data_IF_737522125398
#
_entry.id   IF_737522125398
#
_cell.length_a   1.000
_cell.length_b   1.000
_cell.length_c   1.000
_cell.angle_alpha   90.00
_cell.angle_beta   90.00
_cell.angle_gamma   90.00
#
_symmetry.space_group_name_H-M   'P 1'
#
loop_
_entity.id
_entity.type
_entity.pdbx_description
1 polymer ?
#
# COMPACT_ATOMS: atom_id res chain seq x y z
N UNK A 1 -23.08 12.10 35.34
CA UNK A 1 -23.81 13.06 34.94
C UNK A 1 -22.80 13.20 33.65
N UNK A 2 -23.75 13.20 32.83
CA UNK A 2 -23.69 12.72 31.44
C UNK A 2 -21.92 13.20 30.34
N UNK A 3 -21.27 12.77 30.16
CA UNK A 3 -19.63 13.02 29.51
C UNK A 3 -20.69 13.33 27.79
N UNK A 4 -20.99 13.93 27.18
CA UNK A 4 -21.42 14.46 25.88
C UNK A 4 -19.82 14.61 25.83
N UNK A 5 -19.18 13.80 25.02
CA UNK A 5 -18.10 13.85 23.65
C UNK A 5 -18.18 15.21 22.57
N UNK A 6 -17.62 15.84 23.01
CA UNK A 6 -17.85 17.30 22.27
C UNK A 6 -18.48 16.39 20.59
N UNK A 7 -19.24 16.04 19.86
CA UNK A 7 -19.55 15.64 18.41
C UNK A 7 -17.99 16.43 17.77
N UNK A 8 -17.12 16.00 16.94
CA UNK A 8 -17.14 16.73 15.41
C UNK A 8 -18.51 17.39 14.49
N UNK A 9 -18.09 18.53 14.33
CA UNK A 9 -19.43 18.80 13.71
C UNK A 9 -19.86 17.52 12.78
N UNK A 10 -21.06 17.71 13.06
CA UNK A 10 -22.28 17.04 12.06
C UNK A 10 -21.96 17.81 10.84
N UNK A 11 -21.30 17.16 9.92
CA UNK A 11 -21.37 17.26 8.55
C UNK A 11 -22.20 16.71 8.11
N UNK A 12 -23.55 17.56 8.34
CA UNK A 12 -24.59 16.69 7.09
C UNK A 12 -24.18 15.63 6.32
N UNK A 13 -24.31 14.55 6.53
CA UNK A 13 -24.21 13.19 6.04
C UNK A 13 -24.13 13.78 4.16
N UNK A 14 -23.00 13.73 3.64
CA UNK A 14 -23.02 14.26 2.04
C UNK A 14 -23.58 13.56 1.45
N UNK A 15 -25.18 13.97 1.65
CA UNK A 15 -26.57 13.12 0.77
C UNK A 15 -27.18 14.09 -0.19
N UNK A 16 -25.64 14.29 -1.37
CA UNK A 16 -25.62 14.75 -2.40
C UNK A 16 -26.52 13.95 -3.08
N UNK A 17 -27.57 14.06 -4.47
CA UNK A 17 -28.65 13.65 -4.06
C UNK A 17 -28.10 12.84 -5.00
N UNK A 18 -28.42 11.52 -4.57
CA UNK A 18 -27.72 10.23 -5.92
C UNK A 18 -29.19 10.10 -6.44
N UNK A 19 -29.55 10.58 -7.50
CA UNK A 19 -30.92 10.46 -8.43
C UNK A 19 -31.23 9.60 -7.91
N UNK A 20 -32.66 9.39 -7.80
CA UNK A 20 -32.93 7.94 -7.44
C UNK A 20 -33.60 7.20 -8.24
N UNK A 21 -33.26 6.92 -9.17
CA UNK A 21 -32.81 6.33 -10.64
C UNK A 21 -32.56 5.88 -10.60
N UNK A 22 -30.66 6.04 -10.56
CA UNK A 22 -29.76 5.30 -10.24
C UNK A 22 -29.55 4.01 -8.97
N UNK A 23 -30.58 4.39 -8.22
CA UNK A 23 -30.74 2.86 -7.35
C UNK A 23 -31.41 2.19 -7.85
N UNK A 24 -31.36 1.53 -9.28
CA UNK A 24 -31.71 0.96 -10.57
C UNK A 24 -31.30 -0.82 -9.88
N UNK A 25 -31.94 -2.02 -9.35
CA UNK A 25 -31.54 -3.01 -8.69
C UNK A 25 -30.34 -3.24 -9.51
N UNK A 26 -29.17 -3.13 -9.11
CA UNK A 26 -27.70 -3.32 -9.51
C UNK A 26 -26.72 -4.72 -8.61
N UNK A 27 -26.61 -5.75 -9.09
CA UNK A 27 -26.57 -6.79 -7.85
C UNK A 27 -24.93 -6.62 -7.78
N UNK A 28 -24.62 -6.06 -6.37
CA UNK A 28 -23.33 -5.77 -5.51
C UNK A 28 -21.77 -6.57 -6.04
N UNK A 29 -22.73 -7.99 -5.91
CA UNK A 29 -21.47 -8.99 -6.06
C UNK A 29 -20.91 -9.39 -7.71
N UNK A 30 -21.58 -8.58 -8.32
CA UNK A 30 -21.03 -8.46 -10.08
C UNK A 30 -21.26 -6.98 -10.78
N UNK A 31 -21.30 -6.04 -9.53
CA UNK A 31 -21.49 -4.91 -10.33
C UNK A 31 -19.61 -4.08 -10.59
N UNK A 32 -19.14 -3.13 -12.03
CA UNK A 32 -18.00 -3.59 -12.63
C UNK A 32 -17.67 -3.96 -13.67
N UNK A 33 -18.79 -5.48 -13.19
CA UNK A 33 -17.99 -6.03 -14.58
C UNK A 33 -19.06 -6.10 -15.87
N UNK A 34 -18.16 -6.18 -16.81
CA UNK A 34 -19.16 -6.31 -18.24
C UNK A 34 -19.78 -8.02 -18.74
N UNK A 35 -20.48 -7.93 -19.46
CA UNK A 35 -21.39 -9.36 -19.11
C UNK A 35 -20.11 -10.35 -19.83
N UNK A 36 -19.20 -10.22 -20.97
CA UNK A 36 -18.20 -10.97 -21.29
C UNK A 36 -17.59 -11.58 -20.39
N UNK A 37 -17.05 -10.84 -19.06
CA UNK A 37 -16.85 -11.75 -17.79
C UNK A 37 -17.52 -12.63 -17.63
N UNK A 38 -18.70 -12.79 -17.07
CA UNK A 38 -19.34 -14.52 -17.80
C UNK A 38 -19.15 -15.18 -18.50
N UNK A 39 -18.42 -14.97 -19.88
CA UNK A 39 -18.19 -15.86 -20.41
C UNK A 39 -17.69 -17.03 -20.00
N UNK A 40 -18.33 -18.39 -20.03
CA UNK A 40 -17.05 -19.67 -19.74
C UNK A 40 -17.10 -19.54 -17.81
N UNK A 41 -17.96 -18.63 -17.55
CA UNK A 41 -18.17 -18.62 -15.98
C UNK A 41 -17.34 -20.32 -15.53
N UNK A 42 -18.61 -21.10 -15.70
CA UNK A 42 -18.15 -22.38 -15.46
C UNK A 42 -16.76 -23.01 -15.54
N UNK A 43 -16.02 -22.79 -16.87
CA UNK A 43 -14.99 -22.82 -17.05
C UNK A 43 -14.26 -22.32 -15.70
N UNK A 44 -13.87 -21.27 -15.83
CA UNK A 44 -13.23 -20.40 -14.37
C UNK A 44 -13.36 -21.02 -13.54
N UNK A 45 -14.51 -21.35 -13.21
CA UNK A 45 -14.81 -22.15 -11.62
C UNK A 45 -14.20 -23.34 -11.81
N UNK A 46 -14.09 -24.40 -12.89
CA UNK A 46 -13.91 -25.69 -12.76
C UNK A 46 -11.99 -25.41 -12.72
N UNK A 47 -11.27 -24.26 -13.55
CA UNK A 47 -10.33 -24.48 -13.20
C UNK A 47 -9.57 -23.93 -12.52
N UNK A 48 -10.27 -23.08 -11.26
CA UNK A 48 -9.83 -22.72 -10.01
C UNK A 48 -10.05 -24.17 -8.54
N UNK A 49 -11.01 -24.84 -9.11
CA UNK A 49 -11.14 -26.07 -8.11
C UNK A 49 -10.06 -27.09 -8.48
N UNK A 50 -10.03 -27.44 -10.08
CA UNK A 50 -9.00 -28.60 -10.41
C UNK A 50 -7.34 -27.90 -10.42
N UNK A 51 -7.14 -26.52 -9.89
CA UNK A 51 -5.84 -26.12 -9.70
C UNK A 51 -4.76 -26.68 -9.23
N UNK A 52 -5.13 -27.58 -8.23
CA UNK A 52 -4.24 -28.17 -7.36
C UNK A 52 -3.99 -29.71 -8.32
N UNK A 53 -4.65 -30.01 -9.00
CA UNK A 53 -4.51 -31.96 -9.86
C UNK A 53 -3.47 -31.40 -10.92
N UNK A 54 -3.17 -29.77 -11.34
CA UNK A 54 -2.05 -29.16 -12.37
C UNK A 54 -0.76 -29.46 -11.68
N UNK A 55 -0.67 -29.81 -10.48
CA UNK A 55 0.90 -29.99 -10.13
C UNK A 55 0.78 -31.19 -10.03
N UNK A 56 2.15 -31.42 -10.51
CA UNK A 56 2.70 -32.74 -10.76
C UNK A 56 3.52 -32.85 -9.19
N UNK A 57 3.97 -34.45 -9.20
CA UNK A 57 4.38 -34.80 -8.39
C UNK A 57 5.99 -33.82 -8.12
N UNK A 58 7.38 -33.61 -8.96
CA UNK A 58 8.06 -32.86 -9.13
C UNK A 58 7.86 -31.53 -8.55
N UNK A 59 6.69 -30.62 -9.34
CA UNK A 59 6.46 -29.77 -8.42
C UNK A 59 5.72 -29.60 -7.17
N UNK A 60 5.20 -30.59 -6.81
CA UNK A 60 5.15 -30.69 -5.40
C UNK A 60 6.13 -30.47 -4.28
N UNK A 61 7.13 -31.65 -4.97
CA UNK A 61 8.79 -31.58 -4.05
C UNK A 61 9.80 -30.51 -4.23
N UNK A 62 9.21 -29.68 -5.51
CA UNK A 62 9.82 -28.04 -5.60
C UNK A 62 9.46 -27.35 -4.72
N UNK A 63 8.10 -26.89 -4.49
CA UNK A 63 7.31 -26.35 -3.35
C UNK A 63 7.62 -26.43 -1.99
N UNK A 64 7.62 -28.36 -1.69
CA UNK A 64 7.99 -28.10 -0.79
C UNK A 64 9.86 -27.99 0.13
N UNK A 65 10.79 -28.31 -1.51
CA UNK A 65 11.85 -27.65 -0.93
C UNK A 65 11.89 -26.49 -0.67
N UNK A 66 11.35 -25.15 -1.59
CA UNK A 66 11.40 -23.88 -1.40
C UNK A 66 10.56 -23.28 -0.01
N UNK A 67 9.71 -24.24 0.23
CA UNK A 67 9.31 -23.62 1.63
C UNK A 67 9.77 -23.81 2.70
N UNK A 68 10.81 -25.36 2.79
CA UNK A 68 11.54 -25.41 3.76
C UNK A 68 12.81 -24.75 3.55
N UNK A 69 13.32 -23.73 2.72
CA UNK A 69 14.50 -22.87 2.30
C UNK A 69 14.08 -21.61 3.13
N UNK A 70 12.73 -21.46 3.02
CA UNK A 70 11.90 -19.83 3.47
C UNK A 70 12.03 -20.00 4.85
N UNK A 71 11.11 -20.85 5.29
CA UNK A 71 11.01 -21.29 6.46
C UNK A 71 12.02 -21.30 7.42
N UNK A 72 13.10 -22.10 7.10
CA UNK A 72 14.37 -22.32 8.19
C UNK A 72 14.94 -21.20 7.39
N UNK A 73 15.12 -20.26 7.04
CA UNK A 73 15.98 -18.71 6.39
C UNK A 73 17.58 -19.54 6.07
N UNK A 74 17.54 -20.77 5.37
CA UNK A 74 19.01 -21.60 5.02
C UNK A 74 19.55 -20.61 3.93
N UNK A 75 20.76 -20.26 4.47
CA UNK A 75 21.72 -19.68 3.48
C UNK A 75 22.48 -20.23 2.20
N UNK A 76 22.22 -19.57 1.39
CA UNK A 76 22.49 -19.59 0.26
C UNK A 76 24.06 -20.84 0.02
N UNK A 77 25.04 -20.40 0.81
CA UNK A 77 25.89 -21.56 1.07
C UNK A 77 25.95 -22.62 1.66
N UNK A 78 24.57 -22.35 2.80
CA UNK A 78 24.28 -23.71 3.90
C UNK A 78 23.22 -24.48 2.66
N UNK A 79 23.07 -23.88 1.81
CA UNK A 79 22.25 -24.94 1.03
C UNK A 79 22.77 -26.17 0.01
N UNK A 80 23.72 -24.82 -1.03
CA UNK A 80 24.75 -25.20 -1.76
C UNK A 80 25.59 -26.52 -1.34
N UNK A 81 25.98 -26.35 0.10
CA UNK A 81 27.00 -27.00 1.47
C UNK A 81 25.54 -29.15 1.65
N UNK A 82 24.42 -28.68 2.00
CA UNK A 82 23.60 -29.32 1.86
C UNK A 82 23.35 -30.85 0.66
N UNK A 83 23.71 -29.59 -0.48
CA UNK A 83 23.40 -30.62 -1.66
C UNK A 83 24.85 -30.97 -1.76
N UNK A 84 25.82 -30.70 -1.74
CA UNK A 84 27.31 -31.58 -1.93
C UNK A 84 27.27 -32.31 -1.06
N UNK A 85 27.14 -32.17 0.05
CA UNK A 85 27.82 -33.49 1.55
C UNK A 85 26.47 -34.33 1.65
N UNK A 86 25.04 -34.41 1.60
CA UNK A 86 24.33 -34.94 1.70
C UNK A 86 23.41 -35.50 0.14
N UNK A 87 23.43 -34.99 -0.41
CA UNK A 87 23.24 -35.74 -1.72
C UNK A 87 23.63 -36.58 -2.74
N UNK A 88 23.50 -38.05 -2.62
CA UNK A 88 24.07 -39.04 -2.98
C UNK A 88 24.00 -38.77 -4.20
N UNK A 89 25.31 -38.49 -5.18
CA UNK A 89 25.91 -38.73 -6.56
C UNK A 89 25.52 -40.03 -7.39
N UNK A 90 25.98 -40.84 -6.30
CA UNK A 90 25.39 -42.27 -7.01
C UNK A 90 24.30 -43.06 -7.18
N UNK A 91 22.88 -42.33 -6.58
CA UNK A 91 21.42 -42.77 -6.76
C UNK A 91 21.08 -41.76 -7.98
N UNK A 92 19.98 -42.43 -8.72
CA UNK A 92 19.72 -41.90 -9.92
C UNK A 92 18.34 -41.34 -9.50
N UNK A 93 17.83 -40.08 -9.48
CA UNK A 93 17.03 -39.28 -9.27
C UNK A 93 16.71 -38.73 -7.78
N UNK A 94 18.03 -38.27 -7.39
CA UNK A 94 18.36 -37.58 -5.69
C UNK A 94 18.98 -36.46 -6.52
N UNK A 95 18.64 -35.66 -6.34
CA UNK A 95 19.18 -33.73 -6.54
C UNK A 95 18.34 -32.75 -6.49
N UNK A 96 18.41 -31.96 -5.42
CA UNK A 96 17.99 -31.48 -5.23
C UNK A 96 18.69 -29.75 -6.27
N UNK A 97 17.63 -28.96 -6.95
CA UNK A 97 17.55 -28.28 -7.77
C UNK A 97 18.27 -27.21 -7.60
N UNK A 98 18.66 -26.36 -8.04
CA UNK A 98 19.80 -25.31 -7.66
C UNK A 98 18.71 -24.20 -7.25
N UNK A 99 19.37 -23.56 -6.64
CA UNK A 99 18.07 -22.05 -5.80
C UNK A 99 17.67 -21.31 -7.13
N UNK A 100 18.59 -21.08 -8.50
CA UNK A 100 18.19 -20.10 -9.52
C UNK A 100 16.85 -20.79 -10.23
N UNK A 101 16.75 -22.16 -10.58
CA UNK A 101 16.20 -23.51 -10.83
C UNK A 101 15.00 -23.24 -10.28
N UNK A 102 14.72 -23.28 -8.60
CA UNK A 102 13.60 -23.29 -7.75
C UNK A 102 12.79 -22.11 -7.94
N UNK A 103 13.67 -20.65 -7.83
CA UNK A 103 12.82 -19.19 -7.86
C UNK A 103 12.37 -19.21 -9.35
N UNK A 104 12.84 -20.31 -10.45
CA UNK A 104 12.29 -19.32 -11.72
C UNK A 104 10.68 -20.34 -11.74
N UNK A 105 11.05 -22.10 -11.13
CA UNK A 105 9.83 -22.62 -11.19
C UNK A 105 8.53 -22.50 -10.24
N UNK A 106 9.31 -21.89 -8.96
CA UNK A 106 8.22 -20.65 -8.16
C UNK A 106 7.51 -19.83 -8.36
N UNK A 107 8.34 -18.99 -9.61
CA UNK A 107 7.41 -17.62 -10.48
C UNK A 107 6.32 -18.73 -11.42
N UNK A 108 6.61 -19.37 -12.13
CA UNK A 108 6.05 -20.06 -13.09
C UNK A 108 4.91 -20.43 -12.32
N UNK A 109 5.01 -21.20 -11.68
CA UNK A 109 3.98 -21.99 -10.36
C UNK A 109 3.03 -21.30 -10.23
N UNK A 110 3.83 -19.94 -9.26
CA UNK A 110 2.67 -18.85 -8.42
C UNK A 110 1.56 -18.06 -9.35
N UNK A 111 1.76 -18.20 -11.17
CA UNK A 111 1.68 -17.33 -11.85
C UNK A 111 1.39 -15.87 -11.88
N UNK A 112 2.36 -15.24 -10.60
CA UNK A 112 2.34 -14.45 -10.84
C UNK A 112 3.86 -13.76 -11.62
N UNK A 113 3.03 -12.53 -12.41
CA UNK A 113 3.92 -11.99 -13.59
C UNK A 113 4.43 -10.44 -13.00
N UNK A 114 5.98 -10.78 -12.50
CA UNK A 114 6.50 -9.15 -12.07
C UNK A 114 6.58 -8.14 -13.12
N UNK A 115 6.41 -6.83 -13.12
CA UNK A 115 6.36 -5.77 -14.19
C UNK A 115 7.31 -5.07 -13.72
N UNK A 116 8.36 -4.63 -14.79
CA UNK A 116 10.04 -3.74 -14.15
C UNK A 116 9.46 -2.81 -14.78
N UNK A 117 10.23 -1.80 -13.41
CA UNK A 117 10.10 -0.52 -13.78
C UNK A 117 11.36 0.44 -14.01
N UNK A 118 11.65 1.28 -14.61
CA UNK A 118 13.05 1.85 -14.50
C UNK A 118 12.92 2.96 -13.30
N UNK A 119 14.00 3.20 -12.85
CA UNK A 119 14.14 3.95 -11.39
C UNK A 119 15.55 4.64 -11.52
N UNK A 120 15.99 5.76 -10.79
CA UNK A 120 16.56 6.41 -10.57
C UNK A 120 18.10 5.36 -9.64
N UNK A 121 19.45 5.60 -10.14
CA UNK A 121 20.08 4.79 -9.35
C UNK A 121 20.16 5.03 -7.85
N UNK A 122 19.96 6.54 -7.89
CA UNK A 122 19.79 6.79 -6.24
C UNK A 122 18.61 6.66 -6.00
N UNK A 123 17.50 5.88 -6.11
CA UNK A 123 16.10 5.38 -5.53
C UNK A 123 15.17 6.70 -5.38
N UNK A 124 15.70 7.80 -6.62
CA UNK A 124 14.98 9.44 -6.12
C UNK A 124 13.30 9.13 -6.69
N UNK A 125 13.52 8.35 -8.03
CA UNK A 125 12.08 8.43 -8.78
C UNK A 125 12.10 7.34 -9.27
N UNK A 126 10.49 6.78 -9.54
CA UNK A 126 10.37 5.95 -10.43
C UNK A 126 10.17 6.59 -11.67
N UNK A 127 10.37 6.00 -12.86
CA UNK A 127 9.97 6.67 -13.98
C UNK A 127 8.78 6.06 -14.78
N UNK A 128 7.71 6.65 -14.11
CA UNK A 128 6.29 6.30 -14.34
C UNK A 128 5.34 7.11 -14.69
N UNK A 129 4.67 7.09 -15.22
CA UNK A 129 2.78 8.10 -15.12
C UNK A 129 3.88 9.55 -15.69
N UNK A 130 3.80 10.26 -15.00
CA UNK A 130 4.25 11.66 -15.32
C UNK A 130 5.65 12.30 -15.52
N UNK A 131 6.54 11.31 -15.03
CA UNK A 131 8.04 10.65 -15.30
C UNK A 131 8.43 10.02 -16.59
N UNK A 132 7.29 9.31 -17.10
CA UNK A 132 8.02 8.03 -18.03
C UNK A 132 8.71 8.42 -19.29
N UNK A 133 8.65 9.58 -19.65
CA UNK A 133 9.66 10.02 -20.65
C UNK A 133 10.86 10.46 -20.45
N UNK A 134 11.27 11.37 -19.11
CA UNK A 134 12.35 11.50 -18.64
C UNK A 134 13.18 10.41 -18.73
N UNK A 135 14.79 10.95 -19.55
CA UNK A 135 15.98 9.75 -19.56
C UNK A 135 16.99 10.73 -18.38
N UNK A 136 16.60 11.78 -17.44
CA UNK A 136 17.57 12.43 -16.35
C UNK A 136 16.70 12.54 -15.02
N UNK A 137 16.86 12.07 -14.01
CA UNK A 137 16.31 13.00 -12.97
C UNK A 137 16.21 13.99 -12.47
N UNK A 138 14.75 14.35 -12.03
CA UNK A 138 15.12 15.82 -11.81
C UNK A 138 15.11 16.44 -10.73
N UNK A 139 15.50 15.55 -9.60
CA UNK A 139 16.33 15.60 -8.38
C UNK A 139 17.88 15.54 -8.27
N UNK A 140 18.41 14.33 -8.91
CA UNK A 140 19.84 14.43 -8.35
C UNK A 140 20.51 14.37 -10.11
N UNK A 141 20.38 14.74 -11.16
CA UNK A 141 20.44 14.64 -12.44
C UNK A 141 21.14 13.61 -12.96
N UNK A 142 21.00 12.74 -12.51
CA UNK A 142 21.72 11.32 -13.35
C UNK A 142 21.04 10.87 -14.33
N UNK A 143 21.48 10.71 -15.25
CA UNK A 143 21.03 9.95 -16.45
C UNK A 143 20.11 8.15 -15.74
N UNK A 144 18.55 7.84 -16.68
CA UNK A 144 18.22 6.84 -16.15
C UNK A 144 18.80 5.35 -16.92
N UNK A 145 19.40 5.87 -17.79
CA UNK A 145 20.63 4.73 -18.82
C UNK A 145 21.88 5.21 -18.63
N UNK A 146 22.56 3.33 -18.51
CA UNK A 146 24.21 3.35 -18.69
C UNK A 146 24.43 3.79 -20.31
N UNK A 147 25.90 3.99 -20.23
CA UNK A 147 26.25 3.75 -21.87
C UNK A 147 26.46 3.41 -22.72
N UNK A 148 25.58 1.80 -22.55
CA UNK A 148 25.20 0.70 -23.17
C UNK A 148 23.42 0.67 -23.59
N UNK A 149 22.90 2.05 -22.71
CA UNK A 149 21.63 2.10 -22.98
C UNK A 149 20.38 1.19 -22.27
N UNK A 150 21.12 0.79 -21.32
CA UNK A 150 20.81 0.33 -20.45
C UNK A 150 20.26 0.53 -18.73
N UNK A 151 18.69 0.47 -18.29
CA UNK A 151 18.43 1.01 -16.77
C UNK A 151 19.26 0.61 -16.26
N UNK A 152 19.95 1.91 -15.35
CA UNK A 152 20.81 1.78 -14.31
C UNK A 152 20.15 1.25 -13.04
N UNK A 153 19.35 1.30 -12.82
CA UNK A 153 18.17 0.36 -11.62
C UNK A 153 16.89 0.22 -12.33
N UNK A 154 16.43 -0.35 -11.68
CA UNK A 154 15.24 -1.12 -11.36
C UNK A 154 14.17 -1.92 -10.31
N UNK A 155 12.82 -1.29 -10.41
CA UNK A 155 12.06 -1.26 -9.19
C UNK A 155 11.13 -2.57 -10.08
N UNK A 156 11.16 -3.64 -9.18
CA UNK A 156 10.59 -4.56 -9.52
C UNK A 156 9.03 -4.74 -8.57
N UNK A 157 7.88 -4.75 -9.25
CA UNK A 157 6.19 -4.49 -8.84
C UNK A 157 6.04 -6.16 -8.84
N UNK A 158 5.45 -6.25 -7.72
CA UNK A 158 4.55 -7.20 -8.05
C UNK A 158 3.06 -7.19 -7.88
N UNK A 159 2.52 -7.46 -8.75
CA UNK A 159 0.98 -6.73 -8.92
C UNK A 159 0.24 -7.25 -7.85
N UNK A 160 -1.02 -6.34 -7.32
CA UNK A 160 -2.13 -7.07 -6.11
C UNK A 160 -3.01 -7.73 -6.61
N UNK A 161 -3.54 -7.37 -8.12
CA UNK A 161 -5.19 -7.59 -8.12
C UNK A 161 -5.13 -9.58 -8.05
N UNK A 162 -3.83 -9.88 -8.40
CA UNK A 162 -3.89 -11.61 -9.41
C UNK A 162 -3.36 -12.22 -7.75
N UNK A 163 -2.94 -11.57 -6.55
CA UNK A 163 -2.00 -12.25 -5.44
C UNK A 163 -3.66 -12.33 -4.74
N UNK A 164 -4.73 -10.93 -4.53
CA UNK A 164 -5.77 -10.92 -4.12
C UNK A 164 -7.06 -12.01 -4.53
N UNK A 165 -7.14 -12.22 -5.89
CA UNK A 165 -7.93 -12.98 -6.67
C UNK A 165 -7.32 -14.44 -6.56
N UNK A 166 -5.90 -14.78 -6.05
CA UNK A 166 -6.24 -16.19 -5.22
C UNK A 166 -6.56 -16.45 -3.92
N UNK A 167 -6.29 -15.83 -3.16
CA UNK A 167 -6.99 -16.06 -1.80
C UNK A 167 -8.65 -16.32 -1.68
N UNK A 168 -9.39 -15.85 -2.79
CA UNK A 168 -10.83 -16.53 -3.29
C UNK A 168 -11.04 -17.85 -3.49
N UNK A 169 -9.40 -18.53 -4.08
CA UNK A 169 -9.23 -19.89 -5.02
C UNK A 169 -9.15 -20.65 -3.92
N UNK A 170 -8.60 -20.22 -2.52
CA UNK A 170 -8.42 -21.18 -1.79
C UNK A 170 -9.46 -21.16 -0.79
N UNK A 171 -10.01 -22.09 -0.42
CA UNK A 171 -11.00 -22.87 0.19
C UNK A 171 -11.43 -22.02 1.92
N UNK A 172 -10.03 -22.52 2.54
CA UNK A 172 -9.48 -22.25 3.79
C UNK A 172 -9.24 -20.72 3.95
N UNK A 173 -8.68 -20.25 2.88
CA UNK A 173 -8.45 -18.64 3.09
C UNK A 173 -9.72 -17.62 3.25
N UNK A 174 -10.27 -18.09 1.96
CA UNK A 174 -11.74 -17.03 1.58
C UNK A 174 -12.91 -17.71 2.83
N UNK A 175 -12.70 -18.52 3.34
CA UNK A 175 -13.85 -18.65 4.43
C UNK A 175 -13.20 -17.90 6.01
N UNK A 176 -12.01 -17.44 5.85
CA UNK A 176 -11.16 -16.30 6.45
C UNK A 176 -11.49 -15.25 6.71
N UNK A 177 -11.34 -14.57 5.12
CA UNK A 177 -12.18 -13.38 4.83
C UNK A 177 -13.07 -12.94 4.63
N UNK A 178 -13.52 -13.70 5.48
CA UNK A 178 -15.19 -13.09 5.65
C UNK A 178 -15.30 -12.51 7.63
N UNK A 179 -14.00 -12.73 7.83
CA UNK A 179 -13.53 -11.71 9.43
C UNK A 179 -14.26 -10.58 9.33
N UNK A 180 -14.50 -9.76 8.27
CA UNK A 180 -15.03 -8.23 8.19
C UNK A 180 -16.14 -8.67 8.58
N UNK A 181 -16.74 -9.02 7.54
CA UNK A 181 -18.03 -9.47 7.11
C UNK A 181 -18.86 -9.80 8.51
N UNK A 182 -18.47 -10.57 9.17
CA UNK A 182 -18.88 -11.11 10.76
C UNK A 182 -18.47 -10.51 11.86
N UNK A 183 -17.46 -9.63 11.67
CA UNK A 183 -17.20 -8.52 13.26
C UNK A 183 -18.40 -8.03 13.61
N UNK A 184 -18.07 -7.83 15.13
CA UNK A 184 -19.80 -7.29 15.30
C UNK A 184 -18.94 -6.21 16.23
N UNK A 185 -18.89 -5.21 16.31
CA UNK A 185 -18.38 -3.52 17.10
C UNK A 185 -19.03 -3.98 18.51
N UNK A 186 -18.22 -4.31 19.40
CA UNK A 186 -18.61 -3.57 20.88
C UNK A 186 -18.87 -2.16 21.07
N UNK A 187 -19.80 -1.66 21.58
CA UNK A 187 -20.28 -0.47 22.05
C UNK A 187 -18.93 0.70 23.11
N UNK A 188 -19.40 -0.64 23.83
CA UNK A 188 -18.16 -0.33 25.43
C UNK A 188 -16.63 -0.32 24.73
N UNK A 189 -15.87 -1.43 23.70
CA UNK A 189 -14.68 -1.34 23.99
C UNK A 189 -13.78 -1.26 22.25
N UNK A 190 -12.60 -0.67 22.49
CA UNK A 190 -11.79 -0.32 20.58
C UNK A 190 -11.37 -2.25 20.67
N UNK A 191 -11.64 -2.83 19.82
CA UNK A 191 -11.17 -4.55 19.48
C UNK A 191 -10.43 -4.39 18.70
N UNK A 192 -10.74 -3.87 17.22
CA UNK A 192 -10.39 -3.57 16.14
C UNK A 192 -10.63 -2.52 15.31
N UNK A 193 -9.69 -2.59 13.97
CA UNK A 193 -9.75 -1.43 12.81
C UNK A 193 -11.20 -0.96 12.59
N UNK A 194 -11.82 -2.04 12.57
CA UNK A 194 -13.47 -1.91 12.34
C UNK A 194 -13.78 -1.08 13.58
N UNK A 195 -13.52 -0.69 14.73
CA UNK A 195 -14.40 -0.35 15.28
C UNK A 195 -13.90 1.61 15.13
N UNK A 196 -13.19 1.70 14.45
CA UNK A 196 -12.73 3.46 14.08
C UNK A 196 -14.01 4.06 13.54
N UNK A 197 -13.69 5.64 14.05
CA UNK A 197 -14.83 6.32 13.57
C UNK A 197 -14.26 6.27 11.85
N UNK A 198 -13.38 6.27 11.52
CA UNK A 198 -13.03 6.45 10.32
C UNK A 198 -13.49 5.32 9.47
N UNK A 199 -13.60 4.33 9.32
CA UNK A 199 -14.10 2.62 9.06
C UNK A 199 -15.63 2.75 9.04
N UNK A 200 -16.32 3.30 10.22
CA UNK A 200 -17.32 3.42 10.39
C UNK A 200 -18.09 4.34 9.04
N UNK A 201 -17.61 5.97 9.16
CA UNK A 201 -17.91 6.68 8.31
C UNK A 201 -17.96 6.42 6.89
N UNK A 202 -16.48 5.80 6.84
CA UNK A 202 -16.55 4.82 5.27
C UNK A 202 -17.72 3.91 4.85
N UNK A 203 -18.02 3.10 5.64
CA UNK A 203 -19.76 2.31 5.55
C UNK A 203 -20.66 2.97 5.52
N UNK A 204 -20.95 4.04 5.54
CA UNK A 204 -21.95 5.01 5.22
C UNK A 204 -21.07 5.89 4.40
N UNK A 205 -20.01 6.05 3.64
CA UNK A 205 -20.06 7.00 2.19
C UNK A 205 -19.74 6.35 1.18
N UNK A 206 -21.03 6.89 -0.12
CA UNK A 206 -20.31 6.01 -1.43
C UNK A 206 -19.33 6.45 -1.68
N UNK A 207 -18.91 5.55 -3.08
CA UNK A 207 -17.17 5.59 -3.01
C UNK A 207 -17.74 6.41 -4.36
N UNK A 208 -16.26 7.04 -4.61
CA UNK A 208 -15.93 7.99 -5.72
C UNK A 208 -14.86 7.38 -6.69
N UNK A 209 -14.48 7.68 -7.42
CA UNK A 209 -13.55 7.50 -8.56
C UNK A 209 -13.67 8.04 -9.97
N UNK A 210 -12.97 8.79 -9.75
CA UNK A 210 -11.97 9.96 -10.72
C UNK A 210 -13.08 11.05 -10.06
N UNK A 211 -13.50 11.46 -9.26
CA UNK A 211 -14.46 12.12 -8.52
C UNK A 211 -15.95 12.20 -9.04
N UNK A 212 -16.16 10.71 -9.83
CA UNK A 212 -17.63 10.38 -9.80
C UNK A 212 -17.84 9.31 -9.09
N UNK A 213 -18.98 9.75 -8.43
CA UNK A 213 -19.78 8.63 -7.45
C UNK A 213 -20.13 7.57 -8.18
N UNK A 214 -20.00 6.43 -6.93
CA UNK A 214 -20.37 5.25 -7.50
C UNK A 214 -21.92 5.11 -6.89
N UNK A 215 -22.67 3.69 -7.73
CA UNK A 215 -23.97 3.68 -7.00
C UNK A 215 -23.75 2.81 -5.43
N UNK A 216 -22.77 2.24 -5.07
CA UNK A 216 -22.43 1.79 -3.71
C UNK A 216 -21.53 2.51 -2.65
N UNK A 217 -21.88 2.19 -1.49
CA UNK A 217 -20.71 2.25 -0.71
C UNK A 217 -19.62 1.63 -0.06
N UNK A 218 -18.88 1.98 0.16
CA UNK A 218 -17.35 1.26 0.74
C UNK A 218 -18.26 0.05 1.42
N UNK A 219 -17.71 -1.12 1.42
CA UNK A 219 -18.07 -2.19 2.10
C UNK A 219 -19.31 -2.79 2.51
N UNK A 220 -19.80 -2.78 1.21
CA UNK A 220 -21.67 -2.71 1.38
C UNK A 220 -21.95 -4.32 0.66
N UNK A 221 -20.74 -4.54 0.74
CA UNK A 221 -20.87 -6.61 0.03
C UNK A 221 -19.58 -7.30 1.02
N UNK A 222 -19.62 -8.32 1.22
CA UNK A 222 -18.92 -8.81 2.39
C UNK A 222 -18.06 -9.49 1.64
N UNK A 223 -17.41 -9.47 0.47
CA UNK A 223 -16.64 -9.71 -0.67
C UNK A 223 -15.07 -8.36 -0.44
N UNK A 224 -16.23 -7.14 -0.20
CA UNK A 224 -15.03 -5.85 -0.19
C UNK A 224 -14.11 -5.85 0.69
N UNK A 225 -12.92 -6.27 -0.04
CA UNK A 225 -11.48 -6.18 1.16
C UNK A 225 -11.05 -4.87 1.51
N UNK A 226 -10.91 -4.71 3.14
CA UNK A 226 -10.57 -3.35 3.33
C UNK A 226 -8.81 -3.53 3.88
N UNK A 227 -7.88 -2.66 3.68
CA UNK A 227 -6.54 -2.88 3.26
C UNK A 227 -5.83 -1.76 3.59
N UNK A 228 -4.40 -2.21 4.71
CA UNK A 228 -3.69 -1.12 4.74
C UNK A 228 -2.57 -1.37 4.20
N UNK A 229 -1.71 0.24 4.06
CA UNK A 229 -0.43 0.22 3.37
C UNK A 229 0.88 0.62 4.44
N UNK A 230 1.58 -0.59 4.63
CA UNK A 230 3.28 0.20 5.41
C UNK A 230 3.70 0.91 4.10
N UNK A 231 4.24 1.72 4.35
CA UNK A 231 5.80 2.48 3.96
C UNK A 231 6.77 2.72 4.53
N UNK A 232 7.29 1.65 5.64
CA UNK A 232 8.24 2.17 6.50
C UNK A 232 9.73 2.06 5.78
N UNK A 233 10.92 2.89 5.79
CA UNK A 233 12.16 2.61 5.63
C UNK A 233 12.99 1.52 6.35
N UNK A 234 13.40 0.43 5.94
CA UNK A 234 14.49 -0.02 6.46
C UNK A 234 15.38 -0.62 5.92
N UNK A 235 17.13 -0.33 6.88
CA UNK A 235 17.88 -1.29 6.72
C UNK A 235 18.43 -2.69 6.71
N UNK A 236 18.08 -3.45 5.29
CA UNK A 236 18.60 -4.79 5.83
C UNK A 236 20.05 -5.32 6.07
N UNK A 237 20.38 -4.49 5.87
CA UNK A 237 21.94 -5.35 6.16
C UNK A 237 22.66 -4.69 7.45
N UNK A 238 23.60 -4.85 8.24
CA UNK A 238 24.06 -4.99 9.51
C UNK A 238 24.92 -3.18 9.53
N UNK A 239 25.23 -3.42 8.10
CA UNK A 239 25.38 -1.84 7.91
C UNK A 239 24.83 -1.00 7.38
N UNK A 240 24.08 -0.69 7.98
CA UNK A 240 23.63 1.01 7.20
C UNK A 240 23.69 1.65 6.20
N UNK A 241 24.59 0.72 5.24
CA UNK A 241 25.02 1.86 4.21
C UNK A 241 23.68 1.90 2.84
N UNK A 242 22.75 1.04 3.15
CA UNK A 242 22.01 0.93 2.26
C UNK A 242 20.81 0.89 3.02
N UNK A 243 19.65 1.98 2.92
CA UNK A 243 18.32 1.47 3.02
C UNK A 243 17.38 1.03 1.75
N UNK A 244 16.57 0.13 2.20
CA UNK A 244 15.36 -0.29 1.49
C UNK A 244 14.26 0.04 1.92
N UNK A 245 12.87 0.31 1.27
CA UNK A 245 11.24 0.26 1.17
C UNK A 245 10.86 -0.52 1.17
N UNK A 246 10.10 -1.58 1.76
CA UNK A 246 9.15 -2.87 1.21
C UNK A 246 7.60 -1.60 1.35
N UNK A 247 7.32 -1.89 0.14
CA UNK A 247 5.50 -1.38 0.31
C UNK A 247 4.43 -2.56 0.36
N UNK A 248 4.44 -2.73 1.75
CA UNK A 248 3.55 -3.94 2.42
C UNK A 248 2.29 -3.46 2.31
N UNK A 249 1.42 -4.49 1.86
CA UNK A 249 -0.51 -4.89 1.86
C UNK A 249 -0.72 -5.17 3.21
N UNK A 250 -1.10 -4.50 3.96
CA UNK A 250 -2.04 -5.92 5.01
C UNK A 250 -3.41 -6.41 4.41
N UNK A 251 -3.93 -7.37 4.66
CA UNK A 251 -5.73 -7.52 4.59
C UNK A 251 -6.26 -7.47 5.94
N UNK A 252 -7.10 -6.36 6.25
CA UNK A 252 -7.49 -6.76 7.44
C UNK A 252 -9.15 -7.21 7.31
N UNK A 253 -9.23 -7.82 6.06
CA UNK A 253 -10.49 -8.97 5.85
C UNK A 253 -10.06 -10.44 6.82
N UNK A 254 -8.70 -10.49 7.30
CA UNK A 254 -8.34 -11.60 8.04
C UNK A 254 -8.23 -10.98 9.25
N UNK A 255 -8.25 -12.37 10.68
CA UNK A 255 -8.54 -11.74 12.16
C UNK A 255 -7.44 -11.27 12.20
N UNK A 256 -7.03 -9.99 13.34
CA UNK A 256 -6.29 -9.36 13.72
C UNK A 256 -5.20 -10.74 14.20
N UNK A 257 -5.41 -11.87 14.72
CA UNK A 257 -4.25 -12.34 15.15
C UNK A 257 -3.32 -13.46 13.98
N UNK A 258 -3.59 -13.21 12.62
CA UNK A 258 -2.93 -13.55 11.48
C UNK A 258 -2.63 -12.57 10.49
N UNK A 259 -3.55 -11.58 10.37
CA UNK A 259 -3.27 -10.36 9.54
C UNK A 259 -1.88 -9.77 9.01
N UNK A 260 -0.94 -9.93 10.19
CA UNK A 260 0.03 -9.35 10.11
C UNK A 260 1.36 -10.27 10.16
N UNK A 261 1.02 -11.94 9.81
CA UNK A 261 2.00 -12.62 9.71
C UNK A 261 2.32 -12.59 8.57
N UNK A 262 3.87 -13.22 8.50
CA UNK A 262 4.59 -12.96 7.15
C UNK A 262 3.96 -13.41 6.27
N UNK A 263 3.08 -14.74 5.84
CA UNK A 263 2.53 -15.52 5.35
C UNK A 263 1.03 -14.74 4.41
N UNK A 264 0.60 -13.89 5.71
CA UNK A 264 -0.85 -12.89 5.35
C UNK A 264 -0.35 -11.48 4.86
N UNK A 265 0.75 -11.04 5.08
CA UNK A 265 1.09 -9.70 4.48
C UNK A 265 1.56 -10.28 2.77
N UNK A 266 1.41 -9.39 1.95
CA UNK A 266 1.42 -8.91 0.58
C UNK A 266 2.50 -7.82 0.26
N UNK A 267 3.73 -8.25 0.38
CA UNK A 267 4.86 -7.43 -0.32
C UNK A 267 4.53 -6.75 -2.02
N UNK A 268 4.09 -5.92 -2.17
CA UNK A 268 3.92 -5.40 -3.67
C UNK A 268 5.04 -4.78 -4.38
N UNK A 269 6.09 -4.48 -3.81
CA UNK A 269 7.64 -4.25 -3.94
C UNK A 269 7.96 -3.54 -2.98
N UNK A 270 9.59 -3.66 -3.41
CA UNK A 270 10.56 -3.13 -2.85
C UNK A 270 11.81 -1.94 -3.48
N UNK A 271 11.39 -0.70 -3.28
CA UNK A 271 12.06 0.55 -3.71
C UNK A 271 13.81 -0.06 -3.66
N UNK A 272 14.47 0.21 -4.03
CA UNK A 272 15.86 -0.41 -4.28
C UNK A 272 16.58 0.75 -3.63
N UNK A 273 17.46 0.15 -2.89
CA UNK A 273 18.56 1.65 -2.05
C UNK A 273 19.32 2.40 -3.14
N UNK A 274 19.95 2.78 -2.81
CA UNK A 274 20.85 3.12 -1.65
C UNK A 274 20.54 4.18 -0.26
N UNK A 275 19.79 4.62 -0.96
CA UNK A 275 18.75 6.03 0.11
C UNK A 275 17.04 5.76 -0.19
N UNK A 276 16.73 6.57 0.65
CA UNK A 276 15.37 6.77 1.25
C UNK A 276 14.87 7.79 -0.34
N UNK A 277 14.01 7.11 -1.05
CA UNK A 277 12.92 7.63 -1.83
C UNK A 277 12.97 9.09 -1.62
N UNK A 278 13.30 9.73 -3.01
CA UNK A 278 13.13 11.33 -2.74
C UNK A 278 11.36 12.03 -3.08
N UNK A 279 10.87 11.06 -4.56
CA UNK A 279 9.14 11.29 -4.29
C UNK A 279 8.86 9.25 -4.16
N UNK A 280 8.55 8.84 -2.97
CA UNK A 280 7.70 8.27 -2.60
C UNK A 280 6.48 7.55 -3.45
N UNK A 281 5.89 8.79 -3.70
CA UNK A 281 5.01 8.67 -4.56
C UNK A 281 4.98 8.32 -5.76
N UNK A 282 5.84 8.58 -6.27
CA UNK A 282 6.42 8.03 -7.70
C UNK A 282 6.72 6.16 -7.97
N UNK A 283 6.88 5.70 -6.81
CA UNK A 283 7.07 4.48 -6.31
C UNK A 283 5.54 3.56 -6.08
N UNK A 284 4.85 4.40 -5.62
CA UNK A 284 3.46 3.87 -5.38
C UNK A 284 2.54 4.40 -6.32
N UNK A 285 2.93 4.92 -7.26
CA UNK A 285 1.66 5.15 -9.31
C UNK A 285 1.11 3.47 -9.51
N UNK A 286 2.14 2.59 -8.96
CA UNK A 286 1.49 1.05 -10.05
C UNK A 286 0.62 0.48 -8.88
N UNK A 287 1.14 0.73 -7.48
CA UNK A 287 -0.15 0.16 -6.54
C UNK A 287 -1.67 0.62 -6.72
N UNK A 288 -1.45 2.60 -7.12
CA UNK A 288 -2.65 3.64 -7.00
C UNK A 288 -3.70 3.01 -8.38
N UNK A 289 -2.84 2.84 -9.55
CA UNK A 289 -3.00 2.16 -10.48
C UNK A 289 -4.12 0.80 -10.61
N UNK A 290 -3.77 -0.10 -9.70
CA UNK A 290 -4.26 -1.37 -9.54
C UNK A 290 -5.33 -0.84 -8.36
N UNK A 291 -5.69 0.05 -7.01
CA UNK A 291 -6.08 0.34 -6.67
C UNK A 291 -7.56 0.97 -6.93
N UNK A 292 -6.95 1.93 -8.43
CA UNK A 292 -8.37 2.09 -8.46
C UNK A 292 -9.14 1.35 -9.80
N UNK A 293 -8.11 0.34 -9.94
CA UNK A 293 -8.88 -0.93 -10.65
C UNK A 293 -9.84 -1.73 -9.87
N UNK A 294 -9.36 -2.25 -8.51
CA UNK A 294 -10.13 -2.93 -7.39
C UNK A 294 -11.46 -1.68 -7.12
N UNK A 295 -11.21 -0.36 -6.75
CA UNK A 295 -12.32 0.06 -6.27
C UNK A 295 -13.46 0.65 -7.58
N UNK A 296 -12.84 -0.03 -9.18
CA UNK A 296 -14.35 -0.26 -10.32
C UNK A 296 -14.68 -1.76 -9.85
N UNK A 297 -14.06 -2.80 -9.89
CA UNK A 297 -14.33 -4.24 -9.20
C UNK A 297 -13.34 -4.27 -10.30
N UNK A 298 -13.11 -5.82 -10.14
CA UNK A 298 -12.08 -6.67 -10.98
C UNK A 298 -13.01 -8.30 -10.97
N UNK A 299 -12.46 -9.00 -12.07
CA UNK A 299 -12.97 -10.41 -12.10
C UNK A 299 -12.25 -11.33 -11.33
N UNK A 300 -13.06 -12.19 -10.65
CA UNK A 300 -12.45 -13.06 -9.38
C UNK A 300 -13.30 -14.13 -9.43
N UNK A 301 -12.94 -15.27 -8.91
CA UNK A 301 -13.62 -16.60 -8.56
C UNK A 301 -14.09 -16.72 -6.67
N UNK A 302 -15.23 -17.00 -7.00
CA UNK A 302 -15.27 -16.96 -5.38
C UNK A 302 -15.63 -18.73 -5.04
N UNK A 303 -14.77 -19.63 -4.74
CA UNK A 303 -14.50 -21.00 -5.13
C UNK A 303 -15.89 -21.56 -4.03
N UNK A 304 -16.24 -20.82 -2.97
CA UNK A 304 -17.10 -21.29 -2.06
C UNK A 304 -18.60 -20.95 -2.32
N UNK A 305 -18.56 -19.90 -3.34
CA UNK A 305 -19.83 -19.63 -3.64
C UNK A 305 -19.96 -20.16 -5.49
N UNK A 306 -19.08 -20.84 -5.87
CA UNK A 306 -18.39 -21.26 -7.65
C UNK A 306 -18.94 -20.38 -8.14
N UNK A 307 -18.92 -19.05 -7.99
CA UNK A 307 -18.97 -18.14 -9.42
C UNK A 307 -18.39 -17.17 -9.45
N UNK A 308 -18.33 -16.75 -10.86
CA UNK A 308 -17.46 -15.22 -11.07
C UNK A 308 -17.92 -14.10 -10.19
N UNK A 309 -17.34 -13.28 -9.66
CA UNK A 309 -17.89 -12.00 -8.78
C UNK A 309 -17.00 -10.80 -8.91
N UNK A 310 -17.18 -9.85 -8.62
CA UNK A 310 -16.67 -8.41 -9.06
C UNK A 310 -16.28 -8.69 -7.32
N UNK A 311 -14.27 -8.69 -7.43
CA UNK A 311 -13.80 -8.39 -6.09
C UNK A 311 -12.97 -6.62 -6.30
N UNK A 312 -13.71 -5.94 -5.19
CA UNK A 312 -13.23 -4.86 -5.18
C UNK A 312 -12.40 -4.98 -3.50
N UNK A 313 -11.93 -3.93 -3.80
CA UNK A 313 -10.85 -3.53 -2.54
C UNK A 313 -10.46 -1.99 -2.15
N UNK A 314 -10.56 -1.92 -1.23
CA UNK A 314 -9.98 -0.11 -0.88
C UNK A 314 -9.07 0.06 0.57
N UNK A 315 -8.56 1.16 0.56
CA UNK A 315 -7.51 1.20 1.38
C UNK A 315 -7.66 2.30 2.18
N UNK A 316 -7.98 1.95 3.34
CA UNK A 316 -8.46 2.40 4.78
C UNK A 316 -7.06 3.03 5.65
N UNK A 317 -6.52 2.76 5.40
CA UNK A 317 -4.91 3.37 6.10
C UNK A 317 -3.47 3.15 5.49
N UNK A 318 -3.09 4.15 6.20
CA UNK A 318 -1.11 4.07 5.21
C UNK A 318 -1.01 4.41 6.47
N UNK A 319 0.39 3.93 7.33
CA UNK A 319 0.96 3.65 8.25
C UNK A 319 2.85 3.60 7.70
N UNK A 320 3.73 4.03 8.71
CA UNK A 320 5.12 4.19 8.95
C UNK A 320 5.60 4.78 9.73
N UNK A 321 6.58 5.14 9.99
CA UNK A 321 7.61 6.19 10.65
C UNK A 321 6.87 7.56 10.23
N UNK A 322 7.55 8.78 10.98
CA UNK A 322 7.00 10.14 10.44
C UNK A 322 7.88 10.32 9.33
N UNK A 323 9.58 10.10 8.91
CA UNK A 323 9.90 9.98 7.70
C UNK A 323 9.01 9.88 6.81
N UNK A 324 8.46 8.72 6.51
CA UNK A 324 7.75 7.84 5.88
C UNK A 324 6.58 8.54 5.63
N UNK A 325 5.75 8.70 6.65
CA UNK A 325 4.34 9.58 6.49
C UNK A 325 4.61 10.53 5.86
N UNK A 326 5.72 11.99 6.02
CA UNK A 326 6.02 13.03 5.49
C UNK A 326 6.13 13.08 4.05
N UNK A 327 6.80 11.86 3.61
CA UNK A 327 7.22 11.79 2.14
C UNK A 327 5.62 11.20 1.37
N UNK A 328 5.13 10.41 1.89
CA UNK A 328 3.55 10.50 1.48
C UNK A 328 3.15 11.15 1.29
N UNK A 329 2.98 11.96 1.90
CA UNK A 329 1.96 14.05 2.60
C UNK A 329 2.61 14.89 1.97
N UNK A 330 3.90 14.59 1.44
CA UNK A 330 4.34 15.71 0.78
C UNK A 330 4.89 16.95 1.91
N UNK A 331 4.93 16.80 3.49
CA UNK A 331 5.45 17.40 4.73
C UNK A 331 6.59 17.09 4.69
N UNK A 332 6.93 18.48 5.60
CA UNK A 332 8.61 18.64 5.58
C UNK A 332 8.73 17.66 6.79
N UNK A 333 9.89 17.30 7.42
CA UNK A 333 10.49 16.16 8.47
C UNK A 333 9.90 16.47 10.02
N UNK A 334 9.85 15.94 10.69
CA UNK A 334 9.65 16.58 11.64
C UNK A 334 10.77 17.39 12.74
N UNK A 335 11.55 17.74 12.08
CA UNK A 335 12.01 19.10 12.57
C UNK A 335 11.95 20.13 12.16
N UNK A 336 10.74 20.16 11.37
CA UNK A 336 10.44 21.67 10.83
C UNK A 336 9.32 22.48 11.56
N UNK A 337 9.04 23.49 11.24
CA UNK A 337 8.36 24.78 12.22
C UNK A 337 6.94 23.95 12.40
N UNK A 338 6.07 23.12 11.51
CA UNK A 338 5.44 22.71 11.35
C UNK A 338 5.73 21.13 11.61
N UNK A 339 5.66 19.91 12.29
CA UNK A 339 6.42 18.59 11.83
C UNK A 339 5.21 17.63 12.08
N UNK A 340 3.45 17.93 12.76
CA UNK A 340 2.61 17.09 12.51
C UNK A 340 2.05 17.14 11.29
N UNK A 341 1.68 16.11 10.65
CA UNK A 341 1.00 16.20 9.49
C UNK A 341 -0.45 16.23 9.70
N UNK A 342 -0.95 16.44 11.02
CA UNK A 342 -2.48 16.40 11.15
C UNK A 342 -3.33 17.76 12.08
N UNK A 343 -2.43 18.62 12.77
CA UNK A 343 -2.88 19.51 13.18
C UNK A 343 -1.18 20.73 13.18
N UNK A 344 -1.91 21.88 12.96
CA UNK A 344 -1.39 22.90 12.92
C UNK A 344 0.05 24.04 14.14
N UNK A 345 0.09 22.82 15.09
CA UNK A 345 0.79 23.15 16.21
C UNK A 345 2.19 23.60 15.24
N UNK A 346 2.43 25.14 15.91
CA UNK A 346 3.68 25.10 15.60
C UNK A 346 5.24 24.98 16.73
N UNK A 347 5.61 24.08 16.24
CA UNK A 347 6.86 23.97 16.67
C UNK A 347 7.52 24.94 17.23
N UNK A 348 8.37 24.88 18.57
CA UNK A 348 9.16 26.04 19.11
C UNK A 348 10.67 25.28 19.46
N UNK A 349 11.62 26.29 19.60
CA UNK A 349 12.55 25.84 20.17
C UNK A 349 13.24 25.37 21.74
N UNK A 350 13.62 24.14 22.20
CA UNK A 350 13.42 24.46 23.52
C UNK A 350 14.52 24.88 24.18
N UNK A 351 13.94 25.64 25.54
CA UNK A 351 14.46 25.78 26.73
C UNK A 351 15.85 25.37 26.56
N UNK A 352 16.22 24.30 27.07
CA UNK A 352 17.65 23.11 26.57
C UNK A 352 18.47 22.65 25.93
N UNK A 353 17.60 23.73 24.41
CA UNK A 353 18.88 23.55 23.06
C UNK A 353 19.69 24.62 23.10
N UNK A 354 19.80 25.36 24.05
CA UNK A 354 21.15 26.14 24.04
C UNK A 354 21.88 27.19 22.52
N UNK A 355 21.15 27.17 21.88
CA UNK A 355 21.19 27.15 19.89
C UNK A 355 21.06 26.34 19.09
N UNK A 356 20.66 24.94 19.64
CA UNK A 356 20.37 23.79 19.15
C UNK A 356 19.17 24.36 18.18
N UNK A 357 19.37 23.34 16.94
CA UNK A 357 18.22 23.30 15.56
C UNK A 357 16.48 22.55 16.16
N UNK A 358 17.13 21.75 17.16
CA UNK A 358 15.75 20.90 17.86
C UNK A 358 14.80 21.61 18.18
N UNK A 359 13.11 21.53 17.63
CA UNK A 359 12.14 22.01 17.85
C UNK A 359 11.36 20.93 18.30
N UNK A 360 9.99 21.41 19.75
CA UNK A 360 9.28 20.34 19.73
C UNK A 360 7.86 20.99 20.14
N UNK A 361 6.69 20.69 20.11
CA UNK A 361 5.51 20.80 20.17
C UNK A 361 5.33 20.77 21.60
N UNK A 362 5.18 21.83 22.48
CA UNK A 362 4.35 21.50 23.48
C UNK A 362 3.26 22.38 24.18
N UNK A 363 2.39 21.19 24.54
CA UNK A 363 1.19 21.66 24.52
C UNK A 363 0.38 23.11 25.36
N UNK A 364 1.89 23.76 25.97
CA UNK A 364 1.66 24.93 26.90
C UNK A 364 2.93 25.86 26.08
N UNK A 365 2.65 27.04 25.25
CA UNK A 365 3.48 27.94 24.82
C UNK A 365 3.82 29.00 25.70
N UNK A 366 4.54 29.20 25.92
CA UNK A 366 5.07 30.64 27.09
C UNK A 366 4.64 31.77 26.60
N UNK A 367 4.13 32.41 25.90
CA UNK A 367 3.45 33.28 25.45
C UNK A 367 2.20 33.66 24.92
N UNK A 368 1.37 32.14 24.24
CA UNK A 368 0.21 32.08 23.81
C UNK A 368 -0.80 31.56 24.73
N UNK A 369 -1.98 31.48 24.47
CA UNK A 369 -2.91 30.64 25.17
C UNK A 369 -2.92 29.47 24.66
N UNK A 370 -3.14 28.56 25.85
CA UNK A 370 -2.86 27.52 26.17
C UNK A 370 -3.62 26.39 25.38
N UNK A 371 -3.44 25.68 24.02
CA UNK A 371 -3.91 24.86 22.78
C UNK A 371 -4.88 24.17 23.94
N UNK A 372 -5.93 23.83 23.04
CA UNK A 372 -6.86 22.70 23.92
C UNK A 372 -6.53 21.64 23.24
N UNK A 373 -6.58 20.17 24.02
CA UNK A 373 -5.86 18.89 23.27
C UNK A 373 -7.41 18.35 22.60
N UNK A 374 -8.23 18.81 23.15
CA UNK A 374 -9.51 18.23 22.83
C UNK A 374 -10.22 18.91 21.04
N UNK A 375 -9.66 20.04 21.07
CA UNK A 375 -10.41 21.10 20.25
C UNK A 375 -8.63 21.66 19.22
N UNK A 376 -7.57 20.54 18.60
CA UNK A 376 -7.26 21.26 17.99
C UNK A 376 -6.85 22.32 16.61
N UNK A 377 -6.14 22.63 16.35
CA UNK A 377 -6.53 23.17 14.85
C UNK A 377 -5.79 22.07 13.97
N UNK A 378 -6.91 21.70 13.04
CA UNK A 378 -6.17 20.61 12.27
C UNK A 378 -5.87 21.05 11.09
N UNK A 379 -4.67 20.27 10.22
CA UNK A 379 -5.22 20.48 8.82
C UNK A 379 -6.02 19.69 8.10
N UNK A 380 -6.37 20.31 6.70
CA UNK A 380 -7.50 19.72 6.25
C UNK A 380 -6.56 19.41 4.68
N UNK A 381 -7.37 18.45 4.02
CA UNK A 381 -6.91 17.97 2.91
C UNK A 381 -6.64 18.71 1.62
N UNK A 382 -7.99 19.79 1.43
CA UNK A 382 -7.96 20.86 0.83
C UNK A 382 -6.62 21.85 0.80
N UNK A 383 -6.88 22.77 2.20
CA UNK A 383 -5.49 23.42 2.79
C UNK A 383 -4.38 22.58 2.07
N UNK A 384 -4.28 21.77 2.55
CA UNK A 384 -2.59 21.08 2.36
C UNK A 384 -2.27 21.39 0.77
N UNK A 385 -3.59 20.49 0.07
CA UNK A 385 -3.60 20.80 -1.63
C UNK A 385 -3.27 22.22 -1.89
N UNK A 386 -3.89 23.24 -1.84
CA UNK A 386 -3.68 24.64 -1.81
C UNK A 386 -2.14 25.20 -1.57
N UNK A 387 -2.14 24.66 -0.55
CA UNK A 387 -0.42 25.00 0.15
C UNK A 387 0.24 24.67 -0.60
N UNK A 388 -0.02 23.29 -1.09
CA UNK A 388 1.38 22.63 -1.82
C UNK A 388 1.49 22.97 -3.57
N UNK A 389 0.23 23.50 -4.10
CA UNK A 389 0.27 23.82 -4.86
C UNK A 389 0.88 25.04 -5.12
N UNK A 390 0.97 26.02 -4.04
CA UNK A 390 1.31 27.75 -4.21
C UNK A 390 2.65 27.39 -3.96
N UNK A 391 3.30 26.24 -3.03
CA UNK A 391 4.85 26.19 -3.19
C UNK A 391 5.53 26.02 -4.36
N UNK A 392 4.66 24.93 -5.26
CA UNK A 392 5.31 24.33 -6.96
C UNK A 392 5.38 25.35 -7.54
N UNK A 393 4.20 26.09 -7.52
CA UNK A 393 4.00 27.82 -8.83
C UNK A 393 5.15 28.55 -8.44
N UNK A 394 6.22 28.92 -7.13
CA UNK A 394 7.24 29.34 -6.72
C UNK A 394 8.74 29.12 -7.88
N UNK A 395 8.69 29.55 -8.99
CA UNK A 395 9.70 29.71 -9.70
C UNK A 395 11.10 30.27 -8.65
N UNK A 396 11.63 30.45 -7.72
CA UNK A 396 12.45 30.32 -7.21
C UNK A 396 12.70 29.63 -6.01
N UNK A 397 13.28 28.94 -6.28
CA UNK A 397 14.03 27.85 -5.27
C UNK A 397 13.64 28.32 -3.63
N UNK A 398 14.75 29.02 -3.11
CA UNK A 398 14.23 29.72 -2.18
C UNK A 398 13.43 30.26 -1.49
N UNK A 399 12.17 31.39 -2.20
CA UNK A 399 11.15 31.33 -1.53
C UNK A 399 10.37 30.39 -1.65
N UNK A 400 10.33 29.27 -2.49
CA UNK A 400 9.90 27.92 -2.57
C UNK A 400 9.74 27.60 -1.38
N UNK A 401 10.78 27.50 -1.06
CA UNK A 401 11.64 26.73 0.03
C UNK A 401 11.21 27.90 1.86
N UNK A 402 11.05 28.84 1.72
CA UNK A 402 10.60 29.26 3.26
C UNK A 402 9.16 29.59 2.90
N UNK A 403 8.15 29.35 1.78
CA UNK A 403 6.76 29.02 1.71
C UNK A 403 6.26 27.72 2.04
N UNK A 404 7.68 26.69 2.01
CA UNK A 404 7.49 25.37 2.79
C UNK A 404 7.30 25.30 3.83
N UNK A 405 8.40 25.95 4.98
CA UNK A 405 8.63 26.32 5.81
C UNK A 405 7.61 26.77 7.02
N UNK A 406 6.78 28.01 6.27
CA UNK A 406 5.83 28.85 6.69
C UNK A 406 4.66 27.78 6.49
N UNK A 407 4.12 26.89 5.73
CA UNK A 407 3.32 25.91 6.06
C UNK A 407 3.22 24.84 6.33
N UNK A 408 4.39 24.16 6.72
CA UNK A 408 5.10 22.56 7.09
C UNK A 408 4.80 21.65 5.76
N UNK A 409 4.45 22.37 4.37
CA UNK A 409 3.91 21.34 2.94
C UNK A 409 5.23 21.64 2.11
N UNK A 410 5.89 20.77 1.98
CA UNK A 410 6.58 20.76 0.62
C UNK A 410 6.10 20.75 -0.53
N UNK A 411 5.28 20.40 -1.12
CA UNK A 411 4.61 20.73 -2.66
C UNK A 411 3.80 19.71 -2.91
N UNK A 412 2.74 19.23 -2.96
CA UNK A 412 1.97 18.30 -3.63
C UNK A 412 2.00 17.82 -4.73
N UNK A 413 3.09 16.77 -4.83
CA UNK A 413 2.97 16.34 -6.62
C UNK A 413 1.54 15.84 -6.80
N UNK A 414 0.38 16.65 -7.22
CA UNK A 414 -0.85 15.75 -8.01
C UNK A 414 -0.30 15.34 -9.25
N UNK A 415 -0.65 13.76 -9.85
CA UNK A 415 -0.47 13.34 -11.30
C UNK A 415 -1.31 14.13 -11.86
N UNK A 416 -1.74 15.15 -11.49
CA UNK A 416 -2.61 15.77 -12.34
C UNK A 416 -2.25 17.33 -12.54
N UNK A 417 -1.20 17.67 -11.88
CA UNK A 417 -1.00 18.73 -11.82
C UNK A 417 0.67 19.60 -12.23
N UNK A 418 0.88 18.56 -13.00
CA UNK A 418 2.05 19.31 -14.60
C UNK A 418 1.78 19.00 -15.94
N UNK A 419 1.86 20.33 -16.20
CA UNK A 419 1.68 20.52 -17.60
C UNK A 419 1.88 19.27 -18.59
#
# INVERSE_FOLDING_TARGET
>A
MDTDFVSAPDSEADTQPVDKDLVGTFDLATYGLASSAFIQENLHVQAAKNAQDRLTPENLGDIQTFDFIIHHRLGVQTYYAVQQEFVRQDLPNQTLPSLKCLHTKMLGLSGLKTVNYHCCKESCVLYTGYLANLTECPHCGLDCYNAAGAPQAVFTYIPLIPQLCALYCNPKTNKTLHYRANYKKDNELIEDIFDSQHYQWLCNTFVTIDGVWQPYKFFSDSCKLALGLSVDGMCPFKCRKNSCWPLIIINYNLPPEVCILLKNIICVGVVPGPHSPRDLNSFLQPLVEELVELAKGVKAVDILCEAVFSLCAHLIDTFGDIPALTKILEFLGHNAHFPCCFCEIMAIPGHSAKGGSHLYCPPYQPDDDPIDPFNLPLCTHEDTLQQGAEVLQIANATAAADKAKESGVKGVLSSRSRP
#
